data_IF_621003084659
#
_entry.id   IF_621003084659
#
_cell.length_a   1.000
_cell.length_b   1.000
_cell.length_c   1.000
_cell.angle_alpha   90.00
_cell.angle_beta   90.00
_cell.angle_gamma   90.00
#
_symmetry.space_group_name_H-M   'P 1'
#
loop_
_entity.id
_entity.type
_entity.pdbx_description
1 polymer ?
#
# COMPACT_ATOMS: atom_id res chain seq x y z
N UNK A 1 16.07 2.89 0.77
CA UNK A 1 15.02 2.21 0.42
C UNK A 1 16.08 1.28 -0.50
N UNK A 2 15.04 -0.15 -1.14
CA UNK A 2 15.31 -1.00 -1.85
C UNK A 2 14.73 -0.91 -3.26
N UNK A 3 15.51 -1.33 -4.10
CA UNK A 3 15.10 -1.55 -5.51
C UNK A 3 15.04 -2.75 -5.69
N UNK A 4 14.05 -2.71 -6.64
CA UNK A 4 13.90 -3.99 -7.97
C UNK A 4 14.56 -4.01 -8.66
N UNK A 5 14.60 -5.71 -9.51
CA UNK A 5 15.25 -5.61 -10.31
C UNK A 5 15.55 -4.88 -11.78
N UNK A 6 14.00 -4.22 -11.95
CA UNK A 6 14.56 -3.38 -13.16
C UNK A 6 13.01 -2.68 -13.17
N UNK A 7 12.75 -1.13 -13.93
CA UNK A 7 11.52 -0.59 -13.94
C UNK A 7 11.27 -0.37 -15.27
N UNK A 8 11.87 -0.61 -15.97
CA UNK A 8 11.61 -0.73 -17.53
C UNK A 8 10.98 0.88 -17.69
N UNK A 9 10.20 0.80 -18.97
CA UNK A 9 9.43 2.17 -19.26
C UNK A 9 8.55 2.37 -18.77
N UNK A 10 7.87 3.17 -19.00
CA UNK A 10 6.48 3.75 -17.92
C UNK A 10 5.01 2.56 -18.81
N UNK A 11 5.46 2.03 -19.68
CA UNK A 11 4.32 0.72 -20.48
C UNK A 11 5.02 -0.33 -19.89
N UNK A 12 5.95 -0.90 -19.14
CA UNK A 12 6.54 -1.67 -18.85
C UNK A 12 6.43 -1.67 -17.51
N UNK A 13 6.14 -0.44 -16.48
CA UNK A 13 6.17 -0.19 -15.47
C UNK A 13 5.31 -1.91 -14.79
N UNK A 14 4.22 -1.39 -14.93
CA UNK A 14 3.12 -2.22 -14.39
C UNK A 14 3.12 -3.51 -14.66
N UNK A 15 3.57 -4.18 -15.73
CA UNK A 15 3.66 -5.05 -16.35
C UNK A 15 4.94 -5.59 -15.07
N UNK A 16 6.23 -5.39 -15.59
CA UNK A 16 7.25 -5.53 -14.31
C UNK A 16 7.30 -5.91 -13.34
N UNK A 17 5.99 -4.67 -12.43
CA UNK A 17 5.59 -4.91 -11.03
C UNK A 17 4.60 -5.77 -11.06
N UNK A 18 4.02 -6.54 -11.92
CA UNK A 18 3.40 -7.66 -11.63
C UNK A 18 3.83 -8.75 -11.89
N UNK A 19 4.65 -9.04 -12.53
CA UNK A 19 5.50 -10.25 -12.50
C UNK A 19 5.75 -11.30 -11.23
N UNK A 20 5.78 -11.77 -11.04
CA UNK A 20 6.54 -12.93 -9.67
C UNK A 20 8.12 -12.89 -10.43
N UNK A 21 8.89 -12.24 -9.31
CA UNK A 21 10.12 -12.45 -10.13
C UNK A 21 11.29 -12.57 -8.67
N UNK A 22 11.20 -13.81 -8.76
CA UNK A 22 11.68 -14.73 -7.49
C UNK A 22 11.80 -14.18 -6.19
N UNK A 23 12.60 -13.46 -5.69
CA UNK A 23 12.39 -12.78 -4.43
C UNK A 23 12.35 -11.62 -4.31
N UNK A 24 12.65 -11.08 -5.53
CA UNK A 24 12.33 -9.70 -5.66
C UNK A 24 11.45 -9.21 -6.46
N UNK A 25 10.15 -9.27 -5.74
CA UNK A 25 8.85 -9.30 -6.18
C UNK A 25 7.94 -8.27 -5.84
N UNK A 26 7.77 -6.94 -6.65
CA UNK A 26 7.53 -5.72 -6.45
C UNK A 26 5.79 -5.98 -6.86
N UNK A 27 5.42 -6.83 -7.14
CA UNK A 27 3.93 -7.01 -6.97
C UNK A 27 3.41 -7.65 -5.64
N UNK A 28 4.02 -7.94 -5.00
CA UNK A 28 3.90 -8.77 -3.82
C UNK A 28 4.46 -7.87 -2.67
N UNK A 29 5.50 -7.20 -2.73
CA UNK A 29 6.09 -6.00 -1.79
C UNK A 29 7.32 -7.25 -1.04
N UNK A 30 7.53 -8.37 -1.31
CA UNK A 30 8.18 -8.82 -1.06
C UNK A 30 9.55 -8.84 -1.64
N UNK A 31 10.82 -8.84 -0.64
CA UNK A 31 12.39 -8.87 -1.16
C UNK A 31 13.01 -10.34 -0.53
N UNK A 32 13.20 -11.06 -1.61
CA UNK A 32 13.76 -12.41 -0.38
C UNK A 32 12.65 -13.01 0.37
N UNK A 33 12.74 -13.49 1.44
CA UNK A 33 11.83 -13.45 2.50
C UNK A 33 11.71 -12.79 3.71
N UNK A 34 11.55 -11.29 3.31
CA UNK A 34 11.32 -10.23 3.69
C UNK A 34 10.56 -9.58 3.01
N UNK A 35 10.18 -8.73 3.73
CA UNK A 35 8.96 -7.20 2.99
C UNK A 35 10.14 -6.59 2.95
N UNK A 36 10.16 -5.38 2.03
CA UNK A 36 10.91 -4.41 1.16
C UNK A 36 10.40 -2.99 1.88
N UNK A 37 11.85 -2.77 2.56
CA UNK A 37 11.70 -1.53 2.27
C UNK A 37 11.98 0.15 1.63
N UNK A 38 10.91 0.67 1.65
CA UNK A 38 11.39 1.25 0.22
C UNK A 38 9.94 1.01 -0.89
N UNK A 39 10.27 1.93 -1.81
CA UNK A 39 9.13 1.67 -3.42
C UNK A 39 10.05 1.44 -4.69
N UNK A 40 9.83 0.38 -5.68
CA UNK A 40 10.42 -0.04 -6.50
C UNK A 40 10.97 1.11 -7.25
N UNK A 41 12.37 0.71 -7.62
CA UNK A 41 12.78 2.06 -8.26
C UNK A 41 11.82 1.83 -10.27
N UNK A 42 12.03 3.12 -10.20
CA UNK A 42 11.24 3.62 -11.85
C UNK A 42 9.89 4.18 -11.45
N UNK A 43 9.45 4.18 -10.15
CA UNK A 43 8.44 5.03 -9.39
C UNK A 43 8.89 6.19 -9.43
N UNK A 44 8.16 6.99 -10.32
CA UNK A 44 8.07 8.97 -9.69
C UNK A 44 7.50 8.81 -8.57
N UNK A 45 8.12 9.34 -7.24
CA UNK A 45 7.50 9.92 -6.13
C UNK A 45 7.34 11.45 -6.02
N UNK A 46 6.13 11.97 -7.05
CA UNK A 46 5.59 13.48 -6.98
C UNK A 46 4.30 13.58 -6.55
N UNK A 47 4.50 14.82 -6.31
CA UNK A 47 2.74 15.03 -5.96
C UNK A 47 1.07 14.35 -6.54
N UNK A 48 1.63 14.23 -8.01
CA UNK A 48 0.58 13.75 -8.99
C UNK A 48 0.86 12.11 -8.15
N UNK A 49 1.94 11.41 -7.95
CA UNK A 49 1.83 10.12 -7.33
C UNK A 49 0.77 9.90 -6.40
N UNK A 50 1.22 10.98 -5.13
CA UNK A 50 0.98 11.16 -3.86
C UNK A 50 -0.71 11.25 -4.13
N UNK A 51 -1.39 12.35 -5.01
CA UNK A 51 -2.50 12.28 -5.42
C UNK A 51 -3.00 11.26 -6.00
N UNK A 52 -3.01 10.45 -6.72
CA UNK A 52 -3.36 9.11 -7.55
C UNK A 52 -3.46 8.46 -6.02
N UNK A 53 -2.75 8.23 -5.15
CA UNK A 53 -2.62 7.24 -3.68
C UNK A 53 -3.70 8.07 -2.93
N UNK A 54 -3.86 9.20 -2.58
CA UNK A 54 -5.26 9.68 -1.75
C UNK A 54 -6.21 9.36 -2.77
N UNK A 55 -6.80 9.76 -3.93
CA UNK A 55 -7.88 9.05 -4.42
C UNK A 55 -7.99 7.64 -4.82
N UNK A 56 -7.28 7.29 -4.80
CA UNK A 56 -7.66 5.30 -4.77
C UNK A 56 -7.84 4.96 -3.11
N UNK A 57 -7.03 5.94 -2.19
CA UNK A 57 -7.36 5.61 -0.66
C UNK A 57 -9.24 5.83 -0.59
N UNK A 58 -9.17 6.34 -0.81
CA UNK A 58 -10.46 7.15 -0.41
C UNK A 58 -11.74 6.41 -1.48
N UNK A 59 -11.44 6.14 -2.23
CA UNK A 59 -12.12 5.29 -3.30
C UNK A 59 -12.40 3.49 -2.34
N UNK A 60 -11.36 2.87 -1.97
CA UNK A 60 -11.32 1.49 -1.58
C UNK A 60 -10.80 1.52 0.00
N UNK A 61 -10.07 2.22 0.47
CA UNK A 61 -10.17 1.92 2.04
C UNK A 61 -10.77 2.57 2.78
N UNK A 62 -11.18 4.19 2.77
CA UNK A 62 -11.80 5.07 3.80
C UNK A 62 -12.58 4.56 4.48
N UNK A 63 -14.23 3.72 3.86
CA UNK A 63 -15.14 3.10 4.40
C UNK A 63 -14.95 2.64 5.87
N UNK A 64 -13.10 1.76 5.81
CA UNK A 64 -12.72 0.45 6.64
C UNK A 64 -11.89 1.41 7.64
N UNK A 65 -11.20 2.12 6.68
CA UNK A 65 -9.72 2.60 7.31
C UNK A 65 -10.01 4.28 8.12
N UNK A 66 -11.33 4.55 7.28
CA UNK A 66 -11.01 6.41 7.84
C UNK A 66 -10.60 7.13 7.37
N UNK A 67 -10.93 8.46 7.23
CA UNK A 67 -10.16 9.59 5.89
C UNK A 67 -8.45 9.77 6.50
N UNK A 68 -8.34 9.76 7.91
CA UNK A 68 -7.01 10.04 8.45
C UNK A 68 -6.57 8.31 8.74
N UNK A 69 -6.82 7.38 8.64
CA UNK A 69 -6.05 6.44 8.65
C UNK A 69 -6.46 5.47 9.78
N UNK A 70 -7.42 5.91 10.73
CA UNK A 70 -7.36 5.86 12.31
C UNK A 70 -8.13 4.31 12.52
N UNK A 71 -8.85 3.74 11.35
CA UNK A 71 -9.94 2.98 11.78
C UNK A 71 -11.20 2.99 12.02
N UNK A 72 -11.27 4.68 11.75
CA UNK A 72 -13.10 4.65 12.19
C UNK A 72 -13.92 4.73 10.80
N UNK A 73 -13.77 4.29 10.00
CA UNK A 73 -14.71 4.18 8.59
C UNK A 73 -15.99 4.14 9.15
N UNK A 74 -16.52 4.65 8.02
CA UNK A 74 -18.09 4.46 8.11
C UNK A 74 -18.67 2.67 8.76
N UNK A 75 -18.02 2.09 7.83
CA UNK A 75 -18.05 0.12 8.33
C UNK A 75 -18.42 0.15 9.98
N UNK A 76 -17.12 0.80 10.50
CA UNK A 76 -16.83 0.45 11.70
C UNK A 76 -18.60 0.67 12.80
N UNK A 77 -19.47 1.73 12.12
CA UNK A 77 -20.62 1.86 12.94
C UNK A 77 -21.72 0.48 12.47
N UNK A 78 -21.48 -0.49 11.89
CA UNK A 78 -22.45 -1.37 11.31
C UNK A 78 -21.46 -2.80 11.92
N UNK A 79 -20.44 -2.51 11.43
CA UNK A 79 -19.61 -4.08 11.73
C UNK A 79 -18.29 -3.85 12.80
N UNK A 80 -17.76 -5.00 13.32
CA UNK A 80 -16.61 -4.94 14.20
C UNK A 80 -15.32 -5.20 13.71
N UNK A 81 -14.52 -4.11 13.11
CA UNK A 81 -13.45 -3.80 12.84
C UNK A 81 -12.40 -4.12 13.59
N UNK A 82 -11.71 -4.84 13.40
CA UNK A 82 -10.52 -5.22 13.69
C UNK A 82 -9.45 -4.12 14.42
N UNK A 83 -8.99 -3.82 15.87
CA UNK A 83 -8.09 -2.89 16.23
C UNK A 83 -6.95 -2.46 15.01
N UNK A 84 -6.45 -3.54 14.06
CA UNK A 84 -5.23 -3.45 13.16
C UNK A 84 -6.08 -2.56 11.60
N UNK A 85 -6.97 -2.38 11.91
CA UNK A 85 -7.39 -1.60 11.19
C UNK A 85 -6.95 -0.13 11.04
N UNK A 86 -6.17 0.29 12.34
CA UNK A 86 -5.95 1.77 12.53
C UNK A 86 -4.43 1.52 11.47
N UNK A 87 -4.60 2.28 10.95
CA UNK A 87 -2.89 2.68 9.93
C UNK A 87 -1.92 3.46 10.96
N UNK A 88 -2.87 4.24 11.52
CA UNK A 88 -1.62 5.28 12.31
C UNK A 88 -1.19 4.52 13.38
N UNK A 89 -1.47 3.15 14.43
CA UNK A 89 -0.74 2.51 14.84
C UNK A 89 0.63 2.56 15.00
N UNK A 90 1.36 2.35 15.71
CA UNK A 90 2.98 2.27 16.18
C UNK A 90 3.33 1.41 14.91
N UNK A 91 1.81 -0.04 15.35
CA UNK A 91 3.03 -0.99 14.98
C UNK A 91 2.66 -1.08 13.73
N UNK A 92 1.69 -0.41 12.81
CA UNK A 92 1.30 -0.09 11.21
C UNK A 92 2.51 0.68 10.83
N UNK A 93 2.86 1.53 11.97
CA UNK A 93 3.88 2.88 11.34
C UNK A 93 5.37 2.16 10.97
N UNK A 94 5.89 1.04 12.06
CA UNK A 94 7.05 0.35 12.15
C UNK A 94 6.56 -0.84 10.54
N UNK A 95 5.79 -1.11 10.46
CA UNK A 95 5.97 -1.84 9.20
C UNK A 95 6.77 -1.71 8.14
N UNK A 96 7.83 -2.75 7.59
CA UNK A 96 7.82 -2.58 5.71
C UNK A 96 7.18 -1.61 5.21
N UNK A 97 7.29 -1.28 4.30
CA UNK A 97 6.39 -0.48 2.92
C UNK A 97 6.06 -1.55 1.96
N UNK A 98 6.69 -2.79 1.60
CA UNK A 98 6.37 -3.97 0.99
C UNK A 98 5.68 -4.25 2.19
N UNK A 99 5.10 -4.66 3.62
CA UNK A 99 4.18 -5.33 4.29
C UNK A 99 3.13 -4.79 3.93
N UNK A 100 2.47 -3.30 3.93
CA UNK A 100 1.51 -2.75 3.56
C UNK A 100 1.43 -2.95 2.41
N UNK A 101 2.29 -2.57 1.31
CA UNK A 101 1.73 -3.66 0.07
C UNK A 101 1.13 -4.54 -0.37
N UNK A 102 1.92 -5.47 0.26
CA UNK A 102 1.55 -7.06 0.41
C UNK A 102 0.12 -7.42 1.22
N UNK A 103 -0.24 -6.29 2.10
CA UNK A 103 -1.59 -6.61 2.52
C UNK A 103 -2.60 -6.25 1.57
N UNK A 104 -2.10 -5.02 1.15
CA UNK A 104 -2.80 -4.44 0.04
C UNK A 104 -3.09 -5.36 -0.99
N UNK A 105 -2.56 -6.18 -1.69
CA UNK A 105 -2.32 -7.02 -2.16
C UNK A 105 -3.13 -8.02 -2.14
N UNK A 106 -3.22 -8.75 -1.13
CA UNK A 106 -3.57 -10.02 -1.11
C UNK A 106 -4.73 -10.19 0.26
N UNK A 107 -4.70 -9.60 0.71
CA UNK A 107 -5.48 -8.86 2.35
C UNK A 107 -4.78 -9.58 3.05
N UNK A 108 -6.05 -9.43 4.04
CA UNK A 108 -5.52 -10.19 5.31
C UNK A 108 -7.07 -10.26 6.59
N UNK A 109 -6.58 -11.40 6.53
CA UNK A 109 -8.51 -11.46 7.90
C UNK A 109 -9.79 -10.92 6.88
N UNK A 110 -10.42 -10.60 7.39
CA UNK A 110 -11.74 -9.58 6.65
C UNK A 110 -11.51 -8.48 5.53
N UNK A 111 -10.21 -7.89 5.60
CA UNK A 111 -9.57 -7.51 4.41
C UNK A 111 -9.74 -8.53 3.41
N UNK A 112 -10.49 -8.29 1.98
CA UNK A 112 -10.06 -8.78 1.05
C UNK A 112 -9.15 -8.17 0.07
N UNK A 113 -8.28 -9.27 -0.81
CA UNK A 113 -7.19 -9.04 -2.15
C UNK A 113 -7.49 -7.75 -2.95
N UNK A 114 -6.86 -7.31 -3.14
CA UNK A 114 -7.19 -6.04 -4.38
C UNK A 114 -5.95 -5.78 -4.79
N UNK A 115 -5.65 -6.98 -5.49
CA UNK A 115 -4.70 -7.51 -6.68
C UNK A 115 -5.45 -7.61 -8.19
N UNK A 116 -6.78 -7.63 -7.92
CA UNK A 116 -7.36 -7.80 -9.30
C UNK A 116 -8.10 -5.93 -9.50
N UNK A 117 -8.05 -5.32 -8.35
CA UNK A 117 -9.35 -4.20 -9.01
C UNK A 117 -8.09 -2.82 -9.24
N UNK A 118 -7.01 -2.93 -8.09
CA UNK A 118 -6.10 -1.91 -7.73
C UNK A 118 -4.76 -2.10 -8.62
N UNK A 119 -4.49 -1.24 -9.54
CA UNK A 119 -3.14 -1.73 -10.75
C UNK A 119 -1.54 -1.53 -9.38
N UNK A 120 -0.69 -2.40 -9.90
CA UNK A 120 -0.11 -2.40 -9.13
C UNK A 120 0.88 -1.10 -8.81
N UNK A 121 0.95 0.09 -9.81
CA UNK A 121 1.31 1.46 -9.46
C UNK A 121 0.68 2.38 -8.52
N UNK A 122 -1.00 1.88 -8.76
CA UNK A 122 -1.97 2.86 -7.77
C UNK A 122 -1.76 1.95 -5.98
N UNK A 123 -1.48 0.65 -6.41
CA UNK A 123 -1.07 0.18 -4.65
C UNK A 123 -0.06 0.51 -4.53
N UNK A 124 1.35 1.03 -4.85
CA UNK A 124 2.77 1.82 -4.15
C UNK A 124 1.71 3.04 -4.42
N UNK A 125 1.22 3.48 -4.69
CA UNK A 125 0.90 5.17 -4.65
C UNK A 125 -0.13 5.26 -3.12
N UNK A 126 -1.21 3.92 -2.81
CA UNK A 126 -1.67 3.94 -1.66
C UNK A 126 -0.97 3.39 -0.46
N UNK A 127 0.16 2.77 -0.54
CA UNK A 127 1.13 2.52 0.61
C UNK A 127 2.16 3.92 0.38
N UNK A 128 2.25 4.95 -0.32
CA UNK A 128 2.66 6.19 0.05
C UNK A 128 1.82 6.98 0.36
N UNK A 129 0.16 7.07 0.27
CA UNK A 129 -0.70 7.84 1.01
C UNK A 129 -0.84 7.67 2.30
N UNK A 130 -1.05 6.30 2.72
CA UNK A 130 -0.50 5.37 4.19
C UNK A 130 0.00 6.58 4.86
N UNK A 131 1.88 6.69 4.38
CA UNK A 131 2.69 6.96 4.92
C UNK A 131 2.80 8.41 5.43
N UNK A 132 2.09 9.09 4.75
CA UNK A 132 1.76 10.57 4.53
C UNK A 132 0.43 10.58 5.90
N UNK A 133 -0.69 9.93 6.17
CA UNK A 133 -1.21 9.78 6.95
C UNK A 133 -0.84 9.50 8.12
N UNK A 134 0.35 8.81 8.25
CA UNK A 134 1.13 8.50 9.36
C UNK A 134 1.73 9.70 9.95
N UNK A 135 2.49 10.37 8.80
CA UNK A 135 3.24 11.29 9.50
C UNK A 135 2.32 12.40 9.64
N UNK A 136 0.91 12.72 9.58
CA UNK A 136 0.21 13.73 9.73
C UNK A 136 -0.17 13.41 11.06
N UNK A 137 -0.94 12.24 11.75
CA UNK A 137 -1.09 11.71 12.58
C UNK A 137 -0.24 11.90 13.73
N UNK A 138 1.31 12.26 13.39
CA UNK A 138 2.50 12.30 14.64
C UNK A 138 2.62 13.78 15.29
N UNK A 139 2.41 14.20 14.14
CA UNK A 139 2.64 15.83 14.61
C UNK A 139 2.09 16.54 15.73
#
# INVERSE_FOLDING_TARGET
>A
GYQFPHAGNEGDLDSSLDVGRGDDDASTGLFGDFYGSGYPEGLEFDEAFLARGKERYQIYCTACHGESGNGAGVVSKYWAIPPSANLVDPRVIAMPDGQIFWTITHGKGLMGPYSGAIPVKDRWAITAYVRALQAASTK
#
